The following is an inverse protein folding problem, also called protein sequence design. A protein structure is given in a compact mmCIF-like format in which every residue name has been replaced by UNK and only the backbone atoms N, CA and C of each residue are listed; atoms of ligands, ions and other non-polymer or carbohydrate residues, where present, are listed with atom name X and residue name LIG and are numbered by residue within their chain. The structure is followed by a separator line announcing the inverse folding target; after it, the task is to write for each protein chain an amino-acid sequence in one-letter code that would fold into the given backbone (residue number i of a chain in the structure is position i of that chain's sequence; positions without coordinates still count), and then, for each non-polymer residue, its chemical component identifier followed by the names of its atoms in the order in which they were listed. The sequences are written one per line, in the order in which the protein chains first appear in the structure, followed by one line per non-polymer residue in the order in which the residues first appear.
data_IF_863262303535
#
_entry.id   IF_863262303535
#
_cell.length_a   1.000
_cell.length_b   1.000
_cell.length_c   1.000
_cell.angle_alpha   90.00
_cell.angle_beta   90.00
_cell.angle_gamma   90.00
#
_symmetry.space_group_name_H-M   'P 1'
#
loop_
_entity.id
_entity.type
_entity.pdbx_description
1 polymer ?
#
# COMPACT_ATOMS: atom_id res chain seq x y z
N UNK A 1 -65.13 14.21 -1.12
CA UNK A 1 -63.63 14.25 -0.17
C UNK A 1 -62.61 13.50 -0.30
N UNK A 2 -61.20 14.42 0.45
CA UNK A 2 -60.49 14.51 0.32
C UNK A 2 -59.36 13.63 -0.24
N UNK A 3 -58.55 14.16 -1.25
CA UNK A 3 -57.18 13.28 -1.99
C UNK A 3 -56.22 14.31 -1.03
N UNK A 4 -55.06 14.12 -0.12
CA UNK A 4 -54.61 14.43 0.64
C UNK A 4 -52.91 15.14 -0.35
N UNK A 5 -52.74 15.58 0.32
CA UNK A 5 -51.54 16.82 -0.40
C UNK A 5 -50.03 15.25 0.16
N UNK A 6 -49.51 14.84 -0.70
CA UNK A 6 -48.06 14.74 -0.18
C UNK A 6 -47.04 15.65 -0.56
N UNK A 7 -46.71 16.33 0.60
CA UNK A 7 -46.21 17.64 0.81
C UNK A 7 -44.31 16.52 0.95
N UNK A 8 -43.48 17.76 0.13
CA UNK A 8 -42.08 17.11 0.10
C UNK A 8 -41.39 17.54 1.04
N UNK A 9 -40.06 17.03 0.16
CA UNK A 9 -38.67 17.83 1.19
C UNK A 9 -37.77 16.44 1.72
N UNK A 10 -37.08 16.49 0.96
CA UNK A 10 -35.85 15.40 1.19
C UNK A 10 -34.65 15.07 0.07
N UNK A 11 -34.51 16.11 -0.72
CA UNK A 11 -33.26 16.06 -1.12
C UNK A 11 -32.10 16.30 -1.18
N UNK A 12 -31.60 15.80 -1.23
CA UNK A 12 -30.06 15.81 -0.84
C UNK A 12 -29.65 17.22 -1.66
N UNK A 13 -28.88 17.72 -0.79
CA UNK A 13 -28.22 19.51 -0.65
C UNK A 13 -27.19 19.29 -1.89
N UNK A 14 -27.91 20.36 -3.52
CA UNK A 14 -27.22 20.08 -4.39
C UNK A 14 -25.32 20.13 -3.94
N UNK A 15 -24.80 19.23 -4.34
CA UNK A 15 -23.21 19.06 -4.93
C UNK A 15 -22.65 20.12 -5.76
N UNK A 16 -22.10 21.19 -4.93
CA UNK A 16 -21.38 22.41 -6.19
C UNK A 16 -19.83 22.16 -6.17
N UNK A 17 -19.61 20.75 -6.28
CA UNK A 17 -18.42 19.79 -6.45
C UNK A 17 -17.47 20.37 -5.65
N UNK A 18 -17.27 21.21 -5.03
CA UNK A 18 -16.70 22.28 -3.17
C UNK A 18 -16.85 21.38 -2.21
N UNK A 19 -16.06 20.27 -1.86
CA UNK A 19 -15.73 19.65 -0.56
C UNK A 19 -15.51 20.34 0.61
N UNK A 20 -16.47 20.71 1.28
CA UNK A 20 -15.67 21.69 2.58
C UNK A 20 -14.33 21.42 3.28
N UNK A 21 -13.47 22.42 3.15
CA UNK A 21 -12.03 22.31 3.80
C UNK A 21 -11.97 21.84 5.29
N UNK A 22 -12.15 20.76 5.87
CA UNK A 22 -12.11 20.21 7.08
C UNK A 22 -10.80 20.12 6.98
N UNK A 23 -10.35 20.70 8.72
CA UNK A 23 -9.56 20.41 9.03
C UNK A 23 -9.01 19.66 9.44
N UNK A 24 -7.46 18.87 8.77
CA UNK A 24 -6.78 17.71 9.50
C UNK A 24 -6.66 17.61 10.73
N UNK A 25 -7.72 16.31 10.94
CA UNK A 25 -7.18 15.79 12.74
C UNK A 25 -6.96 14.63 12.36
N UNK A 26 -7.03 13.86 11.59
CA UNK A 26 -6.39 12.13 11.30
C UNK A 26 -5.78 12.00 10.61
N UNK A 27 -4.52 11.22 10.52
CA UNK A 27 -3.17 10.51 9.85
C UNK A 27 -3.56 9.07 9.96
N UNK A 28 -3.21 8.93 8.58
CA UNK A 28 -3.42 7.24 8.18
C UNK A 28 -1.89 7.08 7.81
N UNK A 29 -1.18 6.27 8.28
CA UNK A 29 0.10 5.40 7.79
C UNK A 29 -0.28 4.41 6.68
N UNK A 30 0.46 5.19 5.72
CA UNK A 30 0.32 4.30 4.22
C UNK A 30 1.53 3.50 4.07
N UNK A 31 1.64 1.76 4.14
CA UNK A 31 2.78 1.14 3.80
C UNK A 31 2.34 1.10 2.01
N UNK A 32 2.84 1.51 0.90
CA UNK A 32 3.46 1.53 -0.12
C UNK A 32 4.21 1.55 -0.72
N UNK A 33 4.91 0.33 -1.55
CA UNK A 33 6.39 -0.19 -1.95
C UNK A 33 6.59 1.29 -2.94
N UNK A 34 5.51 1.11 -3.80
CA UNK A 34 5.51 2.11 -4.93
C UNK A 34 5.24 3.50 -4.57
N UNK A 35 5.68 4.66 -4.61
CA UNK A 35 5.67 5.94 -4.20
C UNK A 35 6.05 7.09 -4.46
N UNK A 36 5.41 8.22 -5.42
CA UNK A 36 6.79 8.72 -5.93
C UNK A 36 7.59 9.57 -5.42
N UNK A 37 8.93 9.61 -5.73
CA UNK A 37 8.88 9.24 -7.31
C UNK A 37 9.38 8.56 -8.31
N UNK A 38 9.29 7.13 -7.61
CA UNK A 38 8.51 6.26 -8.14
C UNK A 38 7.04 5.88 -8.95
N UNK A 39 6.99 5.73 -10.07
CA UNK A 39 6.41 5.28 -10.96
C UNK A 39 5.03 4.46 -11.09
N UNK A 40 4.00 4.22 -11.46
CA UNK A 40 3.46 3.06 -11.72
C UNK A 40 1.66 3.15 -11.26
N UNK A 41 1.29 2.03 -11.15
CA UNK A 41 -0.34 2.21 -10.70
C UNK A 41 -0.90 2.80 -9.51
N UNK A 42 0.31 1.87 -8.75
CA UNK A 42 0.44 1.97 -7.16
C UNK A 42 0.58 3.35 -6.71
N UNK A 43 1.48 3.51 -7.45
CA UNK A 43 2.35 4.99 -7.28
C UNK A 43 1.25 6.44 -7.66
N UNK A 44 0.69 6.29 -8.67
CA UNK A 44 -0.04 7.17 -9.13
C UNK A 44 -1.79 7.23 -8.18
N UNK A 45 -2.17 5.81 -7.42
CA UNK A 45 -3.33 5.69 -6.69
C UNK A 45 -2.72 6.20 -5.28
N UNK A 46 -1.61 6.20 -4.67
CA UNK A 46 -0.97 6.38 -3.46
C UNK A 46 -1.22 8.26 -3.50
N UNK A 47 -0.88 8.58 -4.69
CA UNK A 47 -0.76 9.57 -4.60
C UNK A 47 -1.38 10.69 -4.76
N UNK A 48 -2.69 10.37 -5.36
CA UNK A 48 -4.29 10.65 -5.72
C UNK A 48 -4.43 10.69 -4.37
N UNK A 49 -4.78 9.46 -3.72
CA UNK A 49 -5.37 9.41 -2.19
C UNK A 49 -4.92 10.59 -1.13
N UNK A 50 -3.30 10.72 -1.55
CA UNK A 50 -2.56 11.84 -0.29
C UNK A 50 -3.33 13.30 -0.70
N UNK A 51 -3.83 13.40 -2.11
CA UNK A 51 -4.36 14.40 -2.67
C UNK A 51 -5.94 14.90 -1.87
N UNK A 52 -6.45 13.73 -1.85
CA UNK A 52 -7.70 13.58 -1.68
C UNK A 52 -8.14 13.52 -0.23
N UNK A 53 -7.67 12.89 0.63
CA UNK A 53 -7.53 12.94 1.76
C UNK A 53 -7.67 13.98 2.49
N UNK A 54 -7.52 15.00 2.54
CA UNK A 54 -7.71 16.18 3.47
C UNK A 54 -8.94 16.63 2.87
N UNK A 55 -9.94 16.58 2.25
CA UNK A 55 -10.99 16.58 1.73
C UNK A 55 -11.86 16.00 2.71
N UNK A 56 -11.61 14.75 3.00
CA UNK A 56 -12.11 13.85 4.46
C UNK A 56 -11.63 13.71 5.62
N UNK A 57 -10.89 15.07 6.03
CA UNK A 57 -10.35 15.24 7.43
C UNK A 57 -9.05 14.25 7.51
N UNK A 58 -8.43 13.73 6.34
CA UNK A 58 -7.41 13.03 6.54
C UNK A 58 -5.72 13.58 6.37
N UNK A 59 -4.87 13.05 6.47
CA UNK A 59 -3.79 13.14 6.10
C UNK A 59 -2.90 12.00 5.95
N UNK A 60 -2.34 11.76 5.07
CA UNK A 60 -1.05 10.51 4.95
C UNK A 60 0.49 10.99 5.44
N UNK A 61 0.99 10.09 6.01
CA UNK A 61 2.26 9.88 6.07
C UNK A 61 2.47 8.08 4.84
N UNK A 62 3.14 8.53 4.40
CA UNK A 62 3.40 7.14 3.82
C UNK A 62 5.03 6.88 3.48
N UNK A 63 5.00 4.90 4.09
CA UNK A 63 6.47 4.61 4.12
C UNK A 63 6.80 3.91 2.82
N UNK A 64 7.47 4.04 1.81
CA UNK A 64 7.85 3.99 0.97
C UNK A 64 9.11 3.74 0.70
N UNK A 65 9.61 2.37 -0.28
CA UNK A 65 11.08 1.90 -0.65
C UNK A 65 11.58 3.24 -1.46
N UNK A 66 13.31 3.24 -0.71
CA UNK A 66 14.10 4.00 -1.71
C UNK A 66 14.32 3.37 -3.15
N UNK A 67 13.74 2.08 -3.16
CA UNK A 67 14.18 1.80 -4.75
C UNK A 67 14.56 2.08 -5.85
N UNK A 68 16.00 2.21 -6.16
CA UNK A 68 16.89 2.65 -7.08
C UNK A 68 16.07 1.77 -8.27
N UNK A 69 15.36 0.60 -7.92
CA UNK A 69 15.46 -0.41 -9.11
C UNK A 69 13.45 -0.32 -9.80
N UNK A 70 12.85 0.86 -9.39
CA UNK A 70 11.78 1.26 -9.47
C UNK A 70 11.20 1.22 -10.88
N UNK A 71 10.66 0.49 -11.72
CA UNK A 71 10.38 0.09 -13.30
C UNK A 71 9.92 0.92 -13.81
N UNK A 72 9.35 2.31 -13.28
CA UNK A 72 8.36 2.95 -13.59
C UNK A 72 9.32 4.27 -12.64
N UNK A 73 9.81 5.95 -13.49
CA UNK A 73 10.71 6.72 -12.38
C UNK A 73 9.30 7.91 -12.81
N UNK A 74 8.28 8.74 -12.39
CA UNK A 74 7.71 9.75 -12.59
C UNK A 74 7.66 11.00 -11.78
N UNK A 75 8.66 11.82 -12.17
CA UNK A 75 8.94 13.32 -11.24
C UNK A 75 7.88 14.35 -11.21
N UNK A 76 7.29 13.65 -12.35
CA UNK A 76 5.95 14.80 -12.68
C UNK A 76 4.52 14.65 -11.46
N UNK A 77 4.64 13.54 -11.05
CA UNK A 77 3.93 13.06 -10.54
C UNK A 77 3.73 13.05 -8.78
N UNK A 78 2.86 14.67 -8.48
CA UNK A 78 3.15 15.43 -7.10
C UNK A 78 2.66 13.94 -5.80
N UNK A 79 2.53 15.10 -4.80
CA UNK A 79 2.16 14.56 -3.46
C UNK A 79 1.12 15.61 -2.90
N UNK A 80 0.05 15.20 -1.94
CA UNK A 80 -0.50 15.81 -1.48
C UNK A 80 -0.07 17.07 -0.50
N UNK A 81 -0.37 18.31 -0.39
CA UNK A 81 0.14 19.41 0.90
C UNK A 81 -0.23 18.67 2.32
N UNK A 82 1.18 19.12 3.47
CA UNK A 82 0.89 17.99 4.35
C UNK A 82 1.52 16.62 4.51
N UNK A 83 1.61 15.69 3.18
CA UNK A 83 1.95 14.14 2.73
C UNK A 83 3.49 14.10 3.60
N UNK A 84 3.53 13.57 4.97
CA UNK A 84 4.89 12.89 5.34
C UNK A 84 5.25 11.69 4.32
N UNK A 85 6.53 11.96 3.69
CA UNK A 85 7.27 10.73 2.87
C UNK A 85 8.12 10.06 3.41
N UNK A 86 8.01 9.11 3.69
CA UNK A 86 9.26 8.32 4.51
C UNK A 86 9.67 7.27 3.48
N UNK A 87 11.19 7.52 3.40
CA UNK A 87 12.09 6.46 2.37
C UNK A 87 12.50 5.31 3.26
N UNK A 88 12.09 3.83 3.20
CA UNK A 88 12.66 2.96 4.01
C UNK A 88 14.04 2.25 2.59
N UNK A 89 14.76 2.23 3.64
CA UNK A 89 15.93 1.43 2.59
C UNK A 89 15.42 0.05 1.85
N UNK A 90 16.44 -0.81 0.97
CA UNK A 90 15.78 -2.19 0.40
C UNK A 90 17.51 -2.69 0.68
N UNK A 91 17.18 -3.88 0.80
CA UNK A 91 17.93 -5.02 0.17
C UNK A 91 17.83 -5.18 -0.95
N UNK A 92 18.62 -5.32 -2.12
CA UNK A 92 18.03 -5.23 -3.54
C UNK A 92 18.34 -6.87 -3.93
N UNK A 93 17.39 -7.38 -3.42
CA UNK A 93 17.81 -8.84 -3.98
C UNK A 93 17.60 -9.40 -4.88
N UNK A 94 16.51 -8.89 -5.87
CA UNK A 94 16.67 -9.01 -7.45
C UNK A 94 17.85 -8.95 -8.05
N UNK A 95 19.29 -8.14 -7.70
CA UNK A 95 20.24 -7.34 -8.12
C UNK A 95 21.06 -8.43 -7.52
N UNK A 96 20.87 -8.56 -6.44
CA UNK A 96 22.26 -9.64 -5.50
C UNK A 96 22.06 -11.10 -6.48
N UNK A 97 20.65 -11.68 -6.78
CA UNK A 97 20.66 -12.66 -7.72
C UNK A 97 21.08 -12.89 -8.97
N UNK A 98 20.95 -11.34 -9.56
CA UNK A 98 21.42 -11.52 -10.84
C UNK A 98 23.04 -11.14 -10.97
N UNK A 99 23.90 -10.51 -10.06
CA UNK A 99 25.30 -10.74 -9.60
C UNK A 99 25.69 -12.42 -9.76
N UNK A 100 25.01 -13.20 -8.88
CA UNK A 100 25.53 -14.72 -8.91
C UNK A 100 25.40 -14.80 -10.56
N UNK A 101 24.52 -14.65 -11.47
CA UNK A 101 24.83 -14.83 -12.81
C UNK A 101 26.52 -14.22 -13.31
N UNK A 102 26.91 -13.36 -12.89
CA UNK A 102 28.49 -12.91 -13.00
C UNK A 102 29.51 -13.57 -12.42
N UNK A 103 28.77 -14.27 -11.30
CA UNK A 103 30.01 -15.44 -10.08
C UNK A 103 29.83 -16.63 -11.04
N UNK A 104 29.73 -16.61 -12.23
CA UNK A 104 29.41 -17.71 -12.66
C UNK A 104 28.43 -18.84 -12.68
N UNK A 105 27.39 -18.44 -12.19
CA UNK A 105 26.28 -19.29 -11.68
C UNK A 105 25.38 -19.33 -13.11
N UNK A 106 25.10 -20.54 -13.54
CA UNK A 106 24.49 -20.73 -15.18
C UNK A 106 22.44 -20.43 -14.89
N UNK A 107 22.71 -19.81 -15.81
CA UNK A 107 21.58 -19.02 -15.76
C UNK A 107 20.32 -19.60 -15.29
N UNK A 108 20.04 -20.87 -15.94
CA UNK A 108 19.04 -21.75 -15.57
C UNK A 108 19.01 -22.28 -14.58
N UNK A 109 20.36 -22.51 -13.25
CA UNK A 109 20.00 -23.10 -11.96
C UNK A 109 19.17 -21.55 -11.19
N UNK A 110 18.88 -20.22 -11.73
CA UNK A 110 18.63 -19.15 -11.22
C UNK A 110 17.50 -18.76 -11.81
N UNK A 111 16.67 -19.79 -12.89
CA UNK A 111 15.29 -19.42 -13.38
C UNK A 111 14.20 -19.18 -12.64
N UNK A 112 13.57 -18.68 -12.47
CA UNK A 112 12.16 -18.13 -11.50
C UNK A 112 12.95 -18.09 -10.29
N UNK A 113 13.79 -18.44 -9.74
CA UNK A 113 14.57 -18.12 -8.55
C UNK A 113 13.73 -16.78 -7.67
N UNK A 114 13.63 -15.65 -8.21
CA UNK A 114 12.91 -14.79 -7.83
C UNK A 114 11.71 -14.72 -7.76
N UNK A 115 10.64 -15.81 -8.31
CA UNK A 115 9.41 -15.61 -8.75
C UNK A 115 8.86 -16.56 -7.32
N UNK A 116 10.02 -17.34 -6.51
CA UNK A 116 10.22 -18.27 -5.77
C UNK A 116 9.97 -16.94 -4.28
N UNK A 117 11.08 -16.05 -4.05
CA UNK A 117 10.45 -15.09 -3.37
C UNK A 117 9.00 -14.98 -2.28
N UNK A 118 9.18 -14.91 -1.29
CA UNK A 118 7.89 -14.88 -0.75
C UNK A 118 8.04 -13.82 0.19
N UNK A 119 6.92 -13.08 0.25
CA UNK A 119 5.90 -13.02 -0.68
C UNK A 119 5.78 -12.75 -1.70
N UNK A 120 6.76 -11.78 -2.36
CA UNK A 120 7.18 -10.86 -3.51
C UNK A 120 8.78 -10.85 -3.78
N UNK A 121 9.01 -10.25 -5.13
CA UNK A 121 10.73 -10.45 -5.18
C UNK A 121 11.10 -8.77 -4.24
N UNK A 122 9.84 -8.10 -3.65
CA UNK A 122 10.30 -6.91 -3.35
C UNK A 122 10.44 -6.59 -1.34
N UNK A 123 10.57 -8.39 -1.31
CA UNK A 123 10.73 -8.54 0.14
C UNK A 123 11.68 -7.79 0.89
N UNK A 124 12.49 -7.65 0.40
CA UNK A 124 14.20 -6.86 0.68
C UNK A 124 14.10 -5.55 1.45
N UNK A 125 12.83 -4.43 1.26
CA UNK A 125 12.76 -3.72 1.82
C UNK A 125 11.75 -4.09 3.33
N UNK A 126 11.38 -4.73 3.39
CA UNK A 126 10.54 -5.09 4.22
C UNK A 126 11.27 -4.83 5.98
N UNK A 127 11.95 -5.43 6.20
CA UNK A 127 12.69 -4.82 7.50
C UNK A 127 13.04 -2.90 7.79
N UNK A 128 13.43 -2.82 6.68
CA UNK A 128 13.66 -1.33 7.10
C UNK A 128 12.48 -0.25 7.04
N UNK A 129 11.32 -1.01 6.28
CA UNK A 129 9.83 -0.17 5.88
C UNK A 129 9.15 -0.45 7.81
N UNK A 130 9.27 -2.04 7.42
CA UNK A 130 8.48 -2.43 9.15
C UNK A 130 9.36 -1.29 10.25
N UNK A 131 10.85 -1.31 10.15
CA UNK A 131 11.54 -0.32 11.09
C UNK A 131 11.05 1.30 11.59
N UNK A 132 10.97 1.69 10.22
CA UNK A 132 10.47 2.90 9.97
C UNK A 132 8.96 3.73 9.84
N UNK A 133 8.14 2.66 9.97
CA UNK A 133 6.86 2.60 10.43
C UNK A 133 6.84 2.45 11.91
N UNK A 134 7.46 1.31 12.51
CA UNK A 134 7.45 1.31 14.07
C UNK A 134 7.45 2.81 14.81
N UNK A 135 9.40 3.43 14.04
CA UNK A 135 9.40 4.64 14.67
C UNK A 135 8.40 5.37 14.58
N UNK A 136 7.54 5.59 13.25
CA UNK A 136 6.64 6.70 13.02
C UNK A 136 5.78 6.32 13.46
N UNK A 137 5.03 5.59 14.54
CA UNK A 137 3.56 4.75 15.22
C UNK A 137 3.88 5.40 16.63
N UNK A 138 5.27 5.35 17.05
CA UNK A 138 6.01 5.71 18.48
C UNK A 138 5.81 7.23 18.59
N UNK A 139 6.15 7.83 17.83
CA UNK A 139 5.83 9.46 17.41
C UNK A 139 4.18 9.56 18.03
N UNK A 140 3.48 8.97 17.61
CA UNK A 140 2.34 9.04 17.98
C UNK A 140 1.49 9.92 17.10
N UNK A 141 -0.05 10.40 16.71
CA UNK A 141 -0.69 11.34 15.77
C UNK A 141 -0.97 10.10 14.56
N UNK A 142 -1.07 8.76 14.93
CA UNK A 142 -1.50 8.23 13.22
C UNK A 142 -2.93 7.26 14.00
N UNK A 143 -3.66 7.25 13.53
CA UNK A 143 -4.99 7.20 13.70
C UNK A 143 -5.40 5.16 13.23
N UNK A 144 -5.02 5.51 12.05
CA UNK A 144 -4.85 3.95 10.93
C UNK A 144 -3.88 3.83 10.28
N UNK A 145 -3.83 2.43 9.99
CA UNK A 145 -2.92 1.92 9.29
C UNK A 145 -3.18 1.46 7.60
N UNK A 146 -2.95 1.46 6.56
CA UNK A 146 -3.38 1.37 5.28
C UNK A 146 -2.40 0.50 4.45
N UNK A 147 -2.54 -0.45 4.27
CA UNK A 147 -1.22 -1.32 3.45
C UNK A 147 -2.07 -1.47 1.70
N UNK A 148 -1.22 -1.48 0.56
CA UNK A 148 -1.28 -1.41 -0.51
C UNK A 148 -0.89 -2.70 -0.77
N UNK A 149 -1.38 -3.38 -1.71
CA UNK A 149 -1.18 -4.20 -2.58
C UNK A 149 -0.65 -4.23 -4.13
N UNK A 150 0.07 -5.42 -4.74
CA UNK A 150 1.27 -4.54 -5.94
C UNK A 150 2.58 -3.92 -4.95
N UNK A 151 3.24 -4.07 -4.51
CA UNK A 151 3.94 -5.67 -4.41
C UNK A 151 2.92 -6.08 -2.84
N UNK A 152 3.51 -7.54 -2.78
CA UNK A 152 2.22 -8.01 -1.39
C UNK A 152 2.54 -7.98 0.04
N UNK A 153 4.14 -7.58 -0.43
CA UNK A 153 4.87 -6.96 1.31
C UNK A 153 4.72 -5.85 2.03
N UNK A 154 3.78 -4.97 1.94
CA UNK A 154 3.12 -4.10 2.29
C UNK A 154 2.09 -4.72 3.22
N UNK A 155 1.17 -5.98 2.75
CA UNK A 155 0.18 -6.87 3.80
C UNK A 155 1.06 -7.21 4.66
N UNK A 156 2.09 -7.98 4.29
CA UNK A 156 2.92 -8.64 5.29
C UNK A 156 3.60 -7.69 6.64
N UNK A 157 3.60 -6.35 6.13
CA UNK A 157 4.72 -5.24 7.15
C UNK A 157 3.09 -4.79 8.09
N UNK A 158 2.16 -4.79 7.37
CA UNK A 158 0.94 -4.18 7.67
C UNK A 158 0.01 -5.34 8.52
N UNK A 159 -0.26 -6.69 8.44
CA UNK A 159 -0.39 -7.57 9.46
C UNK A 159 0.42 -7.60 10.78
N UNK A 160 1.96 -7.21 10.85
CA UNK A 160 2.95 -7.56 12.07
C UNK A 160 2.95 -6.08 12.89
N UNK A 161 2.75 -5.02 12.02
CA UNK A 161 2.32 -3.79 12.82
C UNK A 161 0.88 -3.83 13.88
N UNK A 162 -0.13 -3.91 12.67
CA UNK A 162 -1.47 -3.72 13.12
C UNK A 162 -1.61 -4.63 14.80
N UNK A 163 -1.06 -5.37 14.63
CA UNK A 163 -1.07 -6.72 15.70
C UNK A 163 -0.66 -5.72 16.90
N UNK A 164 0.58 -5.24 16.74
CA UNK A 164 1.21 -4.03 18.21
C UNK A 164 0.66 -2.98 18.22
N UNK A 165 0.43 -2.42 17.25
CA UNK A 165 0.02 -0.96 17.26
C UNK A 165 -1.54 -0.64 18.02
N UNK A 166 -2.42 -1.42 17.77
CA UNK A 166 -3.92 -2.00 18.18
C UNK A 166 -4.42 -0.42 17.67
N UNK A 167 -4.10 -0.23 16.41
CA UNK A 167 -4.69 0.86 15.25
C UNK A 167 -5.53 0.07 14.49
N UNK A 168 -6.56 0.68 13.89
CA UNK A 168 -7.58 -0.08 12.55
C UNK A 168 -7.13 -0.65 11.64
N UNK A 169 -6.88 -1.50 10.93
CA UNK A 169 -5.79 -1.78 9.73
C UNK A 169 -6.64 -1.72 8.56
N UNK A 170 -6.58 -1.08 7.40
CA UNK A 170 -7.00 -1.43 6.17
C UNK A 170 -6.13 -1.79 5.45
N UNK A 171 -6.44 -3.00 4.59
CA UNK A 171 -5.89 -3.56 3.30
C UNK A 171 -6.65 -3.77 2.12
N UNK A 172 -5.67 -2.53 1.16
CA UNK A 172 -6.31 -2.80 -0.14
C UNK A 172 -5.61 -3.03 -1.10
N UNK A 173 -6.36 -4.38 -1.55
CA UNK A 173 -6.31 -5.00 -2.45
C UNK A 173 -5.87 -4.51 -4.40
N UNK A 174 -5.08 -4.31 -4.85
CA UNK A 174 -5.35 -3.85 -6.08
C UNK A 174 -5.33 -5.14 -7.04
N UNK A 175 -5.13 -6.64 -6.94
CA UNK A 175 -5.30 -7.43 -7.46
C UNK A 175 -5.28 -8.78 -6.30
N UNK A 176 -5.56 -9.62 -7.15
CA UNK A 176 -5.86 -11.28 -6.17
C UNK A 176 -4.41 -11.66 -5.47
N UNK A 177 -4.43 -11.98 -4.52
CA UNK A 177 -2.62 -12.59 -3.73
C UNK A 177 -2.77 -14.01 -4.41
N UNK A 178 -3.52 -14.86 -4.14
CA UNK A 178 -3.17 -16.21 -4.27
C UNK A 178 -3.75 -16.39 -6.52
N UNK A 179 -4.78 -16.30 -6.03
CA UNK A 179 -5.72 -16.16 -7.36
C UNK A 179 -5.12 -15.98 -8.43
N UNK A 180 -4.00 -14.94 -8.33
CA UNK A 180 -3.64 -13.92 -9.30
C UNK A 180 -3.42 -15.17 -10.68
N UNK A 181 -3.66 -14.36 -12.14
CA UNK A 181 -2.92 -15.28 -12.86
C UNK A 181 -2.02 -15.21 -13.85
N UNK A 182 -1.05 -14.34 -13.06
CA UNK A 182 0.37 -13.52 -13.21
C UNK A 182 1.18 -15.23 -12.69
N UNK A 183 1.80 -15.85 -14.24
CA UNK A 183 2.50 -17.28 -14.25
C UNK A 183 3.84 -16.97 -13.19
N UNK A 184 4.22 -15.98 -13.14
CA UNK A 184 5.05 -15.39 -11.60
C UNK A 184 4.74 -15.65 -10.48
N UNK A 185 3.48 -15.96 -10.40
CA UNK A 185 2.92 -15.71 -8.67
C UNK A 185 2.71 -17.45 -8.43
N UNK A 186 2.91 -18.17 -9.48
CA UNK A 186 1.86 -19.71 -9.13
C UNK A 186 3.17 -19.92 -8.44
N UNK A 187 4.46 -20.23 -8.45
CA UNK A 187 5.24 -20.46 -7.47
C UNK A 187 4.93 -20.35 -6.34
N UNK A 188 4.44 -19.19 -5.56
CA UNK A 188 4.28 -19.08 -4.57
C UNK A 188 3.11 -18.97 -3.81
N UNK A 189 1.73 -19.58 -5.06
CA UNK A 189 0.82 -18.85 -4.76
C UNK A 189 -0.04 -20.24 -3.30
N UNK A 190 0.42 -21.02 -2.83
CA UNK A 190 0.08 -21.94 -1.57
C UNK A 190 0.39 -21.49 -0.97
N UNK A 191 1.51 -20.91 -0.66
CA UNK A 191 2.04 -19.59 0.33
C UNK A 191 1.37 -18.52 0.49
N UNK A 192 1.19 -18.02 -0.50
CA UNK A 192 0.61 -16.48 -0.79
C UNK A 192 -1.26 -16.46 0.02
N UNK A 193 -1.85 -18.21 -0.19
CA UNK A 193 -2.86 -18.42 0.44
C UNK A 193 -2.92 -18.21 1.93
N UNK A 194 -2.04 -18.46 2.99
CA UNK A 194 -1.70 -18.17 3.91
C UNK A 194 -1.91 -16.96 4.31
N UNK A 195 -1.14 -16.41 3.54
CA UNK A 195 -0.60 -14.94 4.17
C UNK A 195 -1.97 -13.81 3.78
N UNK A 196 -2.39 -14.22 2.60
CA UNK A 196 -4.02 -13.43 2.05
C UNK A 196 -5.00 -13.79 2.58
N UNK A 197 -4.89 -15.37 3.38
CA UNK A 197 -6.47 -15.99 4.19
C UNK A 197 -5.99 -15.12 5.97
N UNK A 198 -4.50 -14.74 6.33
CA UNK A 198 -4.13 -14.04 7.55
C UNK A 198 -4.75 -12.41 7.45
N UNK A 199 -4.50 -11.82 6.43
CA UNK A 199 -4.81 -10.74 5.47
C UNK A 199 -6.01 -10.28 6.18
N UNK A 200 -6.46 -11.08 5.50
CA UNK A 200 -8.43 -10.74 5.20
C UNK A 200 -9.04 -11.32 6.99
N UNK A 201 -8.57 -11.78 7.33
CA UNK A 201 -9.08 -12.59 8.94
C UNK A 201 -8.97 -11.55 9.60
N UNK A 202 -7.58 -10.88 9.92
CA UNK A 202 -7.16 -9.89 10.75
C UNK A 202 -7.19 -8.47 10.45
N UNK A 203 -7.27 -8.23 9.34
CA UNK A 203 -7.51 -6.72 8.79
C UNK A 203 -8.82 -6.06 9.51
N UNK A 204 -8.72 -4.83 9.89
CA UNK A 204 -10.30 -4.46 10.60
C UNK A 204 -11.22 -3.82 9.08
N UNK A 205 -10.31 -4.05 8.00
CA UNK A 205 -11.00 -3.81 7.14
C UNK A 205 -10.32 -3.98 5.56
N UNK A 206 -11.30 -4.31 4.64
CA UNK A 206 -10.84 -4.56 2.89
C UNK A 206 -11.13 -3.77 2.14
N UNK A 207 -10.56 -3.28 1.35
CA UNK A 207 -10.53 -2.96 0.15
C UNK A 207 -9.63 -3.46 -1.07
N UNK A 208 -10.75 -2.98 -2.64
CA UNK A 208 -10.43 -3.55 -3.68
C UNK A 208 -10.98 -2.21 -4.72
#
# INVERSE_FOLDING_TARGET
MRRGRVTGAGGAPPHDGRFPVVTPRRRVLVLSYFFPPAGGVASVRVSSWTRLLPEFGWEATVVAALSPDAPVRDAALGIGEGTEAIRAGEIPLRRLLQRLKWLGVPARALDGAVDRIWPDPFVGWAPFAHAAASRRLREGGIDAILSVSNPFTPHWIGLRLAGRARLPWVAFFSDDMSRNPDPRIRPRARSLRSLERAVLERADGVAA
#
